data_IF_930967320309
#
_entry.id   IF_930967320309
#
_cell.length_a   1.000
_cell.length_b   1.000
_cell.length_c   1.000
_cell.angle_alpha   90.00
_cell.angle_beta   90.00
_cell.angle_gamma   90.00
#
_symmetry.space_group_name_H-M   'P 1'
#
loop_
_entity.id
_entity.type
_entity.pdbx_description
1 polymer ?
#
# COMPACT_ATOMS: atom_id res chain seq x y z
N UNK A 1 18.76 -48.79 -12.18
CA UNK A 1 18.83 -47.63 -11.01
C UNK A 1 18.54 -46.46 -11.07
N UNK A 2 19.82 -45.98 -11.82
CA UNK A 2 19.02 -44.41 -12.46
C UNK A 2 17.53 -44.14 -13.42
N UNK A 3 17.27 -45.19 -14.05
CA UNK A 3 15.54 -45.08 -14.69
C UNK A 3 15.14 -45.11 -14.18
N UNK A 4 14.54 -46.11 -12.86
CA UNK A 4 13.98 -46.02 -11.92
C UNK A 4 13.37 -44.92 -10.82
N UNK A 5 14.62 -44.28 -11.08
CA UNK A 5 14.56 -43.19 -9.92
C UNK A 5 14.07 -42.17 -10.66
N UNK A 6 14.26 -41.73 -11.92
CA UNK A 6 13.93 -40.37 -12.51
C UNK A 6 12.42 -40.55 -12.98
N UNK A 7 12.15 -41.75 -12.90
CA UNK A 7 10.59 -42.20 -13.45
C UNK A 7 9.64 -41.70 -12.07
N UNK A 8 10.34 -42.22 -10.86
CA UNK A 8 9.58 -41.67 -9.24
C UNK A 8 9.85 -40.10 -9.31
N UNK A 9 11.09 -39.41 -9.81
CA UNK A 9 10.65 -37.46 -9.27
C UNK A 9 10.07 -37.23 -10.06
N UNK A 10 9.89 -37.73 -11.55
CA UNK A 10 8.99 -37.14 -12.17
C UNK A 10 7.43 -37.41 -11.99
N UNK A 11 7.41 -38.49 -11.13
CA UNK A 11 5.73 -38.60 -10.45
C UNK A 11 5.35 -37.78 -9.38
N UNK A 12 6.54 -37.92 -8.21
CA UNK A 12 6.69 -36.96 -7.40
C UNK A 12 6.53 -35.13 -7.39
N UNK A 13 7.20 -34.87 -8.63
CA UNK A 13 7.14 -33.47 -9.14
C UNK A 13 5.81 -32.96 -10.03
N UNK A 14 5.65 -33.99 -10.79
CA UNK A 14 3.75 -33.87 -11.14
C UNK A 14 3.14 -34.01 -10.11
N UNK A 15 2.66 -35.06 -9.41
CA UNK A 15 1.99 -34.63 -7.92
C UNK A 15 1.77 -33.26 -7.60
N UNK A 16 3.06 -32.85 -6.80
CA UNK A 16 3.20 -31.37 -6.32
C UNK A 16 2.89 -30.71 -7.13
N UNK A 17 3.64 -30.56 -8.43
CA UNK A 17 3.07 -29.89 -9.08
C UNK A 17 1.64 -29.28 -10.02
N UNK A 18 0.46 -30.41 -9.48
CA UNK A 18 -1.13 -30.78 -9.34
C UNK A 18 -1.68 -30.42 -8.30
N UNK A 19 -0.93 -30.67 -7.35
CA UNK A 19 -1.70 -29.97 -6.18
C UNK A 19 -1.45 -28.54 -6.00
N UNK A 20 -0.69 -27.74 -6.36
CA UNK A 20 -0.36 -26.51 -6.33
C UNK A 20 -1.13 -25.42 -6.98
N UNK A 21 -1.06 -26.41 -8.74
CA UNK A 21 -2.30 -25.79 -9.43
C UNK A 21 -3.75 -26.23 -9.16
N UNK A 22 -4.40 -27.23 -8.34
CA UNK A 22 -5.65 -27.18 -7.94
C UNK A 22 -5.65 -25.84 -6.38
N UNK A 23 -4.87 -25.94 -5.65
CA UNK A 23 -4.86 -25.18 -4.43
C UNK A 23 -4.57 -23.66 -5.35
N UNK A 24 -4.27 -23.32 -6.11
CA UNK A 24 -4.31 -21.80 -6.78
C UNK A 24 -5.99 -22.02 -7.34
N UNK A 25 -6.66 -22.46 -8.20
CA UNK A 25 -7.76 -22.30 -8.58
C UNK A 25 -9.01 -22.31 -7.54
N UNK A 26 -8.55 -23.42 -5.80
CA UNK A 26 -9.39 -23.18 -4.93
C UNK A 26 -9.15 -22.16 -4.53
N UNK A 27 -8.42 -21.44 -4.66
CA UNK A 27 -8.01 -20.11 -3.63
C UNK A 27 -8.31 -18.79 -4.45
N UNK A 28 -8.45 -18.94 -5.78
CA UNK A 28 -8.82 -18.07 -7.30
C UNK A 28 -10.45 -18.03 -7.16
N UNK A 29 -11.49 -19.10 -6.73
CA UNK A 29 -12.22 -19.23 -6.44
C UNK A 29 -12.82 -18.79 -4.68
N UNK A 30 -12.13 -19.09 -4.01
CA UNK A 30 -12.46 -18.67 -3.14
C UNK A 30 -12.56 -17.15 -2.65
N UNK A 31 -11.30 -16.41 -3.43
CA UNK A 31 -11.48 -15.07 -3.76
C UNK A 31 -12.46 -14.02 -4.77
N UNK A 32 -12.86 -14.78 -5.27
CA UNK A 32 -13.82 -14.22 -6.62
C UNK A 32 -15.23 -14.23 -5.63
N UNK A 33 -15.72 -15.40 -4.46
CA UNK A 33 -16.44 -14.92 -3.43
C UNK A 33 -16.51 -13.63 -2.66
N UNK A 34 -15.15 -13.60 -2.26
CA UNK A 34 -15.01 -12.90 -1.28
C UNK A 34 -14.88 -11.49 -2.09
N UNK A 35 -14.62 -10.39 -3.22
CA UNK A 35 -14.53 -9.59 -4.05
C UNK A 35 -16.09 -9.85 -4.05
N UNK A 36 -16.70 -10.34 -4.68
CA UNK A 36 -17.66 -10.45 -4.70
C UNK A 36 -19.11 -9.97 -3.69
N UNK A 37 -18.78 -10.35 -2.28
CA UNK A 37 -19.00 -10.11 -0.66
C UNK A 37 -18.73 -8.28 -0.46
N UNK A 38 -17.69 -8.55 -0.78
CA UNK A 38 -17.25 -6.95 -0.69
C UNK A 38 -17.51 -6.03 -1.63
N UNK A 39 -18.04 -6.22 -2.82
CA UNK A 39 -18.89 -5.47 -4.05
C UNK A 39 -19.83 -4.34 -3.00
N UNK A 40 -19.34 -3.64 -2.56
CA UNK A 40 -20.08 -2.72 -1.32
C UNK A 40 -19.59 -1.51 -1.19
N UNK A 41 -17.98 -1.35 -1.69
CA UNK A 41 -17.10 -0.40 -2.33
C UNK A 41 -17.60 0.88 -3.07
N UNK A 42 -17.21 1.55 -2.80
CA UNK A 42 -17.68 2.87 -3.99
C UNK A 42 -16.93 2.49 -5.71
N UNK A 43 -17.90 2.19 -6.06
CA UNK A 43 -17.68 2.41 -7.53
C UNK A 43 -17.21 3.39 -8.01
N UNK A 44 -17.33 4.55 -8.01
CA UNK A 44 -17.49 5.52 -8.30
C UNK A 44 -17.04 6.54 -7.19
N UNK A 45 -15.79 6.90 -7.17
CA UNK A 45 -15.73 8.12 -6.05
C UNK A 45 -15.86 9.51 -6.19
N UNK A 46 -15.81 9.69 -7.50
CA UNK A 46 -16.51 11.18 -8.38
C UNK A 46 -17.34 11.58 -8.02
N UNK A 47 -18.73 10.66 -7.66
CA UNK A 47 -20.39 10.68 -7.18
C UNK A 47 -20.02 10.58 -5.91
N UNK A 48 -19.12 10.66 -5.02
CA UNK A 48 -19.50 10.29 -3.63
C UNK A 48 -19.03 11.24 -3.09
N UNK A 49 -17.46 12.45 -3.94
CA UNK A 49 -17.39 13.42 -3.42
C UNK A 49 -18.18 14.59 -3.98
N UNK A 50 -18.55 14.74 -4.97
CA UNK A 50 -20.13 14.95 -5.34
C UNK A 50 -21.38 15.31 -4.37
N UNK A 51 -21.72 14.21 -4.16
CA UNK A 51 -22.75 13.99 -3.26
C UNK A 51 -22.26 14.46 -1.60
N UNK A 52 -21.08 14.13 -0.98
CA UNK A 52 -20.52 14.77 0.13
C UNK A 52 -20.72 16.51 0.07
N UNK A 53 -19.85 17.29 -1.26
CA UNK A 53 -19.87 18.00 -1.28
C UNK A 53 -21.51 19.16 -1.45
N UNK A 54 -22.49 18.08 -1.63
CA UNK A 54 -23.67 18.67 -2.18
C UNK A 54 -24.75 18.67 -0.37
N UNK A 55 -24.21 17.38 0.44
CA UNK A 55 -24.58 17.47 1.74
C UNK A 55 -24.06 18.65 2.60
N UNK A 56 -22.73 18.99 2.29
CA UNK A 56 -22.09 20.18 2.87
C UNK A 56 -22.79 21.57 2.72
N UNK A 57 -23.48 21.37 1.44
CA UNK A 57 -23.88 22.63 0.86
C UNK A 57 -25.36 22.93 1.47
N UNK A 58 -26.69 21.58 1.81
CA UNK A 58 -27.23 21.77 2.25
C UNK A 58 -27.40 21.59 3.70
N UNK A 59 -26.23 21.33 4.30
CA UNK A 59 -26.68 21.77 5.63
C UNK A 59 -25.85 23.06 6.04
N UNK A 60 -25.49 23.80 5.24
CA UNK A 60 -24.90 25.29 5.15
C UNK A 60 -26.08 26.17 5.14
N UNK A 61 -27.62 25.72 4.92
CA UNK A 61 -28.77 25.96 4.70
C UNK A 61 -29.69 26.69 5.75
N UNK A 62 -29.41 26.18 6.94
CA UNK A 62 -29.99 26.07 7.97
C UNK A 62 -29.57 26.68 9.55
N UNK A 63 -29.51 28.03 9.86
CA UNK A 63 -29.76 28.86 11.04
C UNK A 63 -29.17 30.08 10.74
N UNK A 64 -29.74 30.88 10.38
CA UNK A 64 -30.09 32.39 11.28
C UNK A 64 -30.89 33.57 11.02
N UNK A 65 -32.32 32.24 12.07
CA UNK A 65 -33.34 33.82 11.99
C UNK A 65 -33.30 34.39 14.06
N UNK A 66 -32.45 35.23 13.75
CA UNK A 66 -33.26 36.47 14.56
C UNK A 66 -32.80 37.67 14.57
N UNK A 67 -32.65 38.08 14.42
CA UNK A 67 -33.00 40.03 15.04
C UNK A 67 -32.41 40.82 14.83
N UNK A 68 -32.54 41.96 13.57
CA UNK A 68 -32.80 43.54 13.64
C UNK A 68 -31.16 44.27 14.44
N UNK A 69 -31.53 45.20 13.34
CA UNK A 69 -31.38 46.52 13.62
C UNK A 69 -31.31 47.31 12.36
N UNK A 70 -31.30 48.10 11.71
CA UNK A 70 -31.06 48.95 10.64
C UNK A 70 -30.10 49.79 11.25
N UNK A 71 -29.39 51.07 10.22
CA UNK A 71 -29.76 52.08 9.28
C UNK A 71 -29.16 51.98 7.87
N UNK A 72 -29.10 52.96 7.28
CA UNK A 72 -29.65 53.74 6.93
C UNK A 72 -29.23 54.16 4.93
N UNK A 73 -29.96 55.09 4.13
CA UNK A 73 -29.72 55.00 2.76
C UNK A 73 -28.84 56.59 2.78
N UNK A 74 -28.17 55.91 1.77
CA UNK A 74 -27.65 56.67 0.49
C UNK A 74 -27.46 56.38 -0.62
N UNK A 75 -27.96 56.44 -1.29
CA UNK A 75 -27.42 57.27 -2.82
C UNK A 75 -25.66 57.28 -3.72
N UNK A 76 -26.02 56.66 -4.98
CA UNK A 76 -25.36 57.81 -5.84
C UNK A 76 -23.98 57.08 -6.58
N UNK A 77 -24.03 56.40 -8.01
CA UNK A 77 -23.59 56.65 -9.00
C UNK A 77 -21.98 57.10 -9.18
N UNK A 78 -21.47 56.35 -10.14
CA UNK A 78 -21.05 56.76 -11.93
C UNK A 78 -19.47 55.77 -11.88
N UNK A 79 -19.58 55.47 -12.69
CA UNK A 79 -19.22 55.59 -14.03
C UNK A 79 -17.40 55.12 -14.01
N UNK A 80 -16.72 54.14 -14.40
CA UNK A 80 -16.11 53.41 -15.28
C UNK A 80 -15.03 54.58 -16.25
N UNK A 81 -14.56 53.36 -17.06
CA UNK A 81 -12.85 54.09 -17.53
C UNK A 81 -11.80 53.78 -17.23
N UNK A 82 -10.74 53.37 -17.52
CA UNK A 82 -10.36 52.54 -19.39
C UNK A 82 -9.06 52.57 -19.08
N UNK A 83 -8.30 51.75 -20.01
CA UNK A 83 -7.18 51.63 -20.72
C UNK A 83 -5.88 50.61 -20.08
N UNK A 84 -5.24 49.63 -20.54
CA UNK A 84 -4.80 49.78 -21.75
C UNK A 84 -4.12 48.02 -21.39
N UNK A 85 -3.73 47.36 -22.10
CA UNK A 85 -2.82 46.72 -22.72
C UNK A 85 -1.95 47.14 -23.16
N UNK A 86 -0.31 46.81 -23.16
CA UNK A 86 0.21 46.30 -24.21
C UNK A 86 1.59 45.90 -23.72
N UNK A 87 1.62 44.46 -23.90
CA UNK A 87 2.99 43.81 -24.78
C UNK A 87 4.49 44.52 -24.10
N UNK A 88 5.33 44.09 -23.87
CA UNK A 88 6.95 43.71 -24.38
C UNK A 88 7.27 42.41 -24.28
N UNK A 89 8.21 41.94 -25.50
CA UNK A 89 8.45 40.87 -25.52
C UNK A 89 10.16 41.25 -26.09
N UNK A 90 11.02 40.36 -24.91
CA UNK A 90 12.60 40.36 -25.66
C UNK A 90 13.49 39.10 -24.89
N UNK A 91 14.21 38.84 -25.40
CA UNK A 91 14.98 37.53 -25.65
C UNK A 91 16.47 37.46 -25.26
N UNK A 92 17.46 36.28 -24.91
CA UNK A 92 18.27 36.33 -24.90
C UNK A 92 19.60 37.18 -23.43
N UNK A 93 19.56 35.47 -22.89
CA UNK A 93 20.82 34.94 -23.21
C UNK A 93 21.18 33.70 -22.03
N UNK A 94 21.93 32.91 -22.60
CA UNK A 94 22.55 31.74 -22.12
C UNK A 94 24.02 32.25 -20.83
N UNK A 95 23.51 31.64 -19.79
CA UNK A 95 25.01 31.42 -18.95
C UNK A 95 24.75 30.27 -18.16
N UNK A 96 26.00 29.60 -18.76
CA UNK A 96 26.49 28.23 -17.72
C UNK A 96 26.96 28.49 -16.45
N UNK A 97 26.42 27.88 -15.13
CA UNK A 97 26.50 28.67 -14.08
C UNK A 97 26.91 26.88 -13.00
N UNK A 98 27.51 25.77 -13.33
CA UNK A 98 28.20 25.60 -12.46
C UNK A 98 28.73 26.14 -10.87
N UNK A 99 27.56 25.84 -9.87
CA UNK A 99 28.07 25.34 -8.17
C UNK A 99 27.18 25.27 -7.66
N UNK A 100 26.81 24.36 -7.00
CA UNK A 100 26.87 24.30 -5.23
C UNK A 100 26.13 24.55 -4.52
N UNK A 101 25.12 23.90 -3.71
CA UNK A 101 25.50 23.81 -2.79
C UNK A 101 24.73 22.53 -1.96
N UNK A 102 24.94 22.46 -0.70
CA UNK A 102 24.63 21.72 0.05
C UNK A 102 23.92 19.74 0.26
N UNK A 103 24.74 19.15 -0.01
CA UNK A 103 24.80 17.82 0.80
C UNK A 103 24.55 18.19 2.27
N UNK A 104 23.50 17.97 2.91
CA UNK A 104 22.83 18.49 4.12
C UNK A 104 23.23 16.71 4.21
N UNK A 105 24.44 16.13 4.78
CA UNK A 105 24.74 15.52 6.12
C UNK A 105 24.16 15.85 7.38
N UNK A 106 23.07 15.67 7.55
CA UNK A 106 22.66 15.58 8.52
C UNK A 106 22.47 14.43 9.45
N UNK A 107 24.02 14.61 9.93
CA UNK A 107 24.65 13.49 10.99
C UNK A 107 23.86 14.00 12.30
N UNK A 108 23.23 13.57 12.22
CA UNK A 108 22.50 13.70 13.83
C UNK A 108 22.81 12.69 14.55
N UNK A 109 24.06 12.58 15.24
CA UNK A 109 24.43 11.63 16.27
C UNK A 109 22.83 10.91 16.54
N UNK A 110 23.23 9.49 16.20
CA UNK A 110 21.99 8.55 16.13
C UNK A 110 21.73 8.52 17.79
N UNK A 111 20.50 8.84 18.47
CA UNK A 111 20.38 8.99 19.48
C UNK A 111 19.29 7.04 19.20
N UNK A 112 19.91 6.27 19.79
CA UNK A 112 19.38 4.81 19.45
C UNK A 112 17.88 5.24 19.70
N UNK A 113 17.47 4.73 18.70
CA UNK A 113 15.89 5.04 18.16
C UNK A 113 15.27 3.68 18.97
N UNK A 114 14.61 3.71 19.94
CA UNK A 114 14.03 2.36 20.30
C UNK A 114 12.83 2.21 19.68
N UNK A 115 12.75 1.49 19.16
CA UNK A 115 11.40 1.13 18.13
C UNK A 115 10.43 0.27 19.07
N UNK A 116 9.52 0.57 19.11
CA UNK A 116 8.01 -0.47 19.83
C UNK A 116 7.68 -1.36 19.02
N UNK A 117 7.91 -2.32 18.07
CA UNK A 117 7.39 -2.95 17.35
C UNK A 117 8.02 -3.29 16.02
N UNK A 118 6.99 -3.75 15.01
CA UNK A 118 7.07 -3.98 13.99
C UNK A 118 5.33 -4.30 13.42
N UNK A 119 5.27 -3.35 12.70
CA UNK A 119 3.82 -3.60 11.91
C UNK A 119 3.84 -3.48 10.87
N UNK A 120 2.71 -4.72 10.66
CA UNK A 120 2.75 -5.64 8.91
C UNK A 120 1.62 -4.80 8.25
N UNK A 121 1.83 -3.96 6.93
CA UNK A 121 0.58 -3.35 6.38
C UNK A 121 0.50 -4.06 4.88
N UNK A 122 -0.19 -4.26 4.21
CA UNK A 122 -0.91 -3.76 2.39
C UNK A 122 -1.88 -5.95 2.88
N UNK A 123 -1.13 -6.62 2.60
CA UNK A 123 -2.54 -8.07 1.86
C UNK A 123 -2.47 -9.07 3.25
N UNK A 124 -3.55 -9.16 3.69
CA UNK A 124 -4.24 -10.71 4.47
C UNK A 124 -3.81 -11.53 3.41
N UNK A 125 -3.29 -12.55 3.98
CA UNK A 125 -2.76 -13.40 3.25
C UNK A 125 -3.46 -14.91 3.87
N UNK A 126 -3.60 -15.02 4.96
CA UNK A 126 -4.57 -16.36 6.13
C UNK A 126 -5.59 -15.11 6.65
N UNK A 127 -7.21 -16.36 6.49
CA UNK A 127 -8.43 -15.56 7.28
C UNK A 127 -9.35 -16.51 7.75
N UNK A 128 -9.84 -15.97 8.50
CA UNK A 128 -10.90 -16.59 9.76
C UNK A 128 -10.59 -17.05 11.02
N UNK A 129 -10.77 -17.80 11.58
CA UNK A 129 -10.14 -18.47 12.79
C UNK A 129 -8.79 -19.35 13.00
N UNK A 130 -8.23 -19.53 11.82
CA UNK A 130 -7.16 -19.59 11.36
C UNK A 130 -5.75 -18.40 11.58
N UNK A 131 -6.34 -17.52 11.30
CA UNK A 131 -5.46 -15.72 11.03
C UNK A 131 -5.04 -15.86 12.68
N UNK A 132 -5.64 -15.77 13.53
CA UNK A 132 -5.38 -15.10 15.05
C UNK A 132 -4.29 -15.93 15.50
N UNK A 133 -3.77 -17.50 15.02
CA UNK A 133 -2.94 -18.46 15.56
C UNK A 133 -2.01 -18.89 14.35
N UNK A 134 -2.41 -18.80 12.84
CA UNK A 134 -1.16 -18.67 11.84
C UNK A 134 -1.23 -18.25 11.14
N UNK A 135 -1.48 -16.73 11.36
CA UNK A 135 -1.40 -15.40 10.21
C UNK A 135 0.86 -15.43 10.29
N UNK A 136 1.07 -14.95 9.88
CA UNK A 136 2.66 -14.40 9.73
C UNK A 136 2.80 -13.39 10.63
N UNK A 137 1.85 -12.52 10.99
CA UNK A 137 1.66 -11.52 12.33
C UNK A 137 1.38 -12.23 13.51
N UNK A 138 0.93 -13.09 13.96
CA UNK A 138 0.46 -13.81 15.30
C UNK A 138 1.93 -14.63 14.94
N UNK A 139 2.77 -15.19 14.46
CA UNK A 139 3.59 -16.33 14.42
C UNK A 139 5.26 -15.36 14.56
N UNK A 140 4.60 -14.07 13.84
CA UNK A 140 6.09 -13.28 14.26
C UNK A 140 6.10 -12.69 15.85
N UNK A 141 4.67 -12.64 16.36
CA UNK A 141 5.01 -12.33 17.77
C UNK A 141 5.15 -13.14 18.34
N UNK A 142 4.84 -14.02 17.91
CA UNK A 142 5.72 -15.60 19.22
C UNK A 142 6.91 -15.56 18.52
N UNK A 143 7.20 -15.65 17.02
CA UNK A 143 8.94 -15.78 16.99
C UNK A 143 9.66 -14.90 18.25
N UNK A 144 9.28 -13.26 17.99
CA UNK A 144 9.79 -12.33 18.80
C UNK A 144 10.21 -12.77 20.50
N UNK A 145 9.28 -13.11 21.01
CA UNK A 145 9.12 -13.47 21.83
C UNK A 145 9.81 -14.38 22.44
N UNK A 146 10.01 -15.61 21.42
CA UNK A 146 11.04 -17.03 21.85
C UNK A 146 12.46 -16.22 21.83
N UNK A 147 12.31 -15.60 20.91
CA UNK A 147 14.17 -15.09 20.62
C UNK A 147 14.50 -13.70 21.43
N UNK A 148 13.69 -13.20 22.25
CA UNK A 148 14.11 -12.41 23.39
C UNK A 148 13.79 -11.22 23.36
N UNK A 149 13.34 -11.02 22.36
CA UNK A 149 12.44 -9.84 21.83
C UNK A 149 11.31 -8.96 22.47
N UNK A 150 10.86 -9.62 23.91
CA UNK A 150 9.54 -9.87 24.45
C UNK A 150 8.77 -8.03 24.87
N UNK A 151 9.15 -7.21 24.38
CA UNK A 151 9.31 -5.44 24.33
C UNK A 151 8.09 -5.76 23.04
N UNK A 152 8.60 -5.99 22.05
CA UNK A 152 8.45 -5.96 20.86
C UNK A 152 7.37 -6.33 20.61
N UNK A 153 5.94 -5.49 19.84
CA UNK A 153 4.60 -5.94 19.47
C UNK A 153 4.70 -6.01 17.68
N UNK A 154 3.80 -6.36 17.46
CA UNK A 154 3.68 -6.90 16.03
C UNK A 154 2.23 -6.01 15.85
N UNK A 155 1.76 -5.23 15.23
CA UNK A 155 0.77 -4.37 15.07
C UNK A 155 0.20 -4.79 13.23
N UNK A 156 -1.12 -5.32 13.09
CA UNK A 156 -1.25 -6.08 12.27
C UNK A 156 -2.19 -4.78 11.42
N UNK A 157 -2.15 -4.17 10.31
CA UNK A 157 -2.86 -3.32 9.38
C UNK A 157 -2.59 -4.03 8.32
N UNK A 158 -3.12 -4.86 7.93
CA UNK A 158 -3.38 -5.73 6.53
C UNK A 158 -4.82 -5.38 6.34
N UNK A 159 -5.46 -5.46 4.91
CA UNK A 159 -6.64 -5.33 4.66
C UNK A 159 -6.91 -6.91 3.67
N UNK A 160 -8.15 -7.73 3.84
CA UNK A 160 -8.77 -8.35 3.14
C UNK A 160 -9.54 -7.83 1.61
N UNK A 161 -8.89 -8.25 0.42
CA UNK A 161 -9.49 -7.91 -0.42
C UNK A 161 -9.60 -6.64 -1.03
N UNK A 162 -8.51 -5.78 -0.43
CA UNK A 162 -8.28 -3.95 -0.53
C UNK A 162 -7.19 -4.17 -1.81
N UNK A 163 -7.50 -3.31 -2.57
CA UNK A 163 -5.84 -2.98 -3.34
C UNK A 163 -5.18 -2.07 -2.93
N UNK A 164 -4.20 -1.84 -3.99
CA UNK A 164 -2.75 -1.52 -3.05
C UNK A 164 -3.72 0.29 -2.90
N UNK A 165 -4.42 0.77 -3.63
CA UNK A 165 -5.21 2.28 -3.79
C UNK A 165 -6.01 2.33 -2.25
N UNK A 166 -6.10 0.96 -1.64
CA UNK A 166 -6.96 1.51 -0.18
C UNK A 166 -6.01 1.51 0.97
N UNK A 167 -4.66 0.41 0.69
CA UNK A 167 -3.73 0.49 1.56
C UNK A 167 -3.27 2.24 1.96
N UNK A 168 -3.20 2.55 0.49
CA UNK A 168 -2.52 4.24 0.47
C UNK A 168 -3.51 4.79 1.29
N UNK A 169 -4.79 4.93 0.92
CA UNK A 169 -5.83 5.85 1.68
C UNK A 169 -5.57 5.30 2.88
N UNK A 170 -5.64 4.51 3.82
CA UNK A 170 -5.52 3.77 4.79
C UNK A 170 -4.21 4.44 5.57
N UNK A 171 -3.12 4.53 5.46
CA UNK A 171 -1.95 5.14 5.56
C UNK A 171 -1.52 6.77 5.55
N UNK A 172 -2.38 7.03 5.07
CA UNK A 172 -3.13 8.84 5.00
C UNK A 172 -2.29 9.24 4.04
N UNK A 173 -2.24 8.41 2.58
CA UNK A 173 -1.87 8.98 1.36
C UNK A 173 -2.99 10.18 1.15
N UNK A 174 -2.70 11.35 0.45
CA UNK A 174 -3.49 12.07 -0.26
C UNK A 174 -4.23 11.91 -1.42
N UNK A 175 -5.50 12.51 -1.11
CA UNK A 175 -7.36 11.84 -1.78
C UNK A 175 -6.25 12.16 -3.66
N UNK A 176 -5.61 13.23 -3.35
CA UNK A 176 -4.95 13.83 -4.90
C UNK A 176 -4.00 12.72 -5.74
N UNK A 177 -3.17 12.32 -4.64
CA UNK A 177 -2.31 11.26 -5.15
C UNK A 177 -2.89 10.12 -5.70
N UNK A 178 -4.21 9.19 -4.90
CA UNK A 178 -4.84 8.59 -4.86
C UNK A 178 -5.65 8.52 -6.42
N UNK A 179 -6.23 10.06 -6.77
CA UNK A 179 -6.91 9.91 -7.77
C UNK A 179 -6.02 10.06 -9.03
N UNK A 180 -4.69 10.02 -9.13
CA UNK A 180 -4.17 10.44 -10.12
C UNK A 180 -3.86 8.69 -10.65
N UNK A 181 -3.44 7.75 -9.67
CA UNK A 181 -3.89 6.49 -9.98
C UNK A 181 -4.91 5.93 -10.98
N UNK A 182 -6.18 6.44 -10.06
CA UNK A 182 -7.44 5.70 -10.74
C UNK A 182 -7.68 6.21 -11.74
N UNK A 183 -7.31 7.69 -12.27
CA UNK A 183 -6.90 8.28 -13.64
C UNK A 183 -6.81 7.31 -14.49
N UNK A 184 -4.85 7.46 -13.92
CA UNK A 184 -4.02 6.29 -14.56
C UNK A 184 -4.92 5.06 -15.51
N UNK A 185 -5.42 4.13 -14.69
CA UNK A 185 -5.96 3.44 -14.93
C UNK A 185 -7.10 2.87 -15.34
N UNK A 186 -7.83 4.26 -15.46
CA UNK A 186 -9.25 4.25 -16.51
C UNK A 186 -8.68 4.39 -17.93
N UNK A 187 -7.79 5.87 -17.89
CA UNK A 187 -7.25 5.79 -18.88
C UNK A 187 -6.36 5.05 -20.20
N UNK A 188 -5.95 3.78 -19.01
CA UNK A 188 -4.70 2.75 -19.17
C UNK A 188 -6.04 1.29 -20.04
N UNK A 189 -7.17 1.34 -19.50
CA UNK A 189 -8.19 0.58 -19.56
C UNK A 189 -9.24 0.36 -20.81
N UNK A 190 -9.07 2.10 -21.12
CA UNK A 190 -9.40 2.57 -22.48
C UNK A 190 -11.18 2.21 -23.19
N UNK A 191 -11.57 2.30 -21.95
CA UNK A 191 -13.22 1.73 -21.93
C UNK A 191 -13.53 0.43 -21.13
N UNK A 192 -12.31 -0.10 -21.24
CA UNK A 192 -12.40 -2.08 -20.91
C UNK A 192 -13.11 -1.51 -19.15
N UNK A 193 -13.69 -2.67 -18.71
CA UNK A 193 -14.23 -2.24 -17.43
C UNK A 193 -13.16 -3.19 -16.50
N UNK A 194 -12.87 -2.75 -15.31
CA UNK A 194 -11.72 -2.81 -14.61
C UNK A 194 -12.12 -3.81 -13.18
N UNK A 195 -11.11 -4.54 -12.62
CA UNK A 195 -11.75 -5.06 -11.55
C UNK A 195 -11.54 -3.88 -10.31
N UNK A 196 -12.84 -3.88 -9.27
CA UNK A 196 -12.74 -3.06 -8.11
C UNK A 196 -11.23 -2.42 -7.38
N UNK A 197 -10.45 -3.60 -7.22
CA UNK A 197 -9.18 -3.76 -6.89
C UNK A 197 -8.46 -2.59 -7.53
N UNK A 198 -8.83 -1.91 -8.27
CA UNK A 198 -8.03 -1.22 -9.77
C UNK A 198 -8.62 0.17 -9.09
N UNK A 199 -9.71 -0.03 -9.25
CA UNK A 199 -9.94 1.77 -9.44
C UNK A 199 -10.83 2.18 -7.79
N UNK A 200 -10.94 1.07 -7.09
CA UNK A 200 -11.99 1.33 -5.74
C UNK A 200 -11.21 1.52 -4.80
N UNK A 201 -11.90 2.49 -3.97
CA UNK A 201 -11.32 2.46 -2.53
C UNK A 201 -12.53 2.08 -1.38
N UNK A 202 -11.72 1.38 -0.88
CA UNK A 202 -13.14 0.84 0.02
C UNK A 202 -13.46 1.32 0.96
N UNK A 203 -14.63 1.83 2.09
CA UNK A 203 -15.42 2.40 2.95
C UNK A 203 -14.45 1.87 4.04
N UNK A 204 -13.09 2.83 5.06
CA UNK A 204 -12.20 2.44 5.71
C UNK A 204 -13.25 3.09 7.02
N UNK A 205 -12.65 2.13 8.26
CA UNK A 205 -13.22 2.70 9.44
C UNK A 205 -12.25 3.53 10.10
N UNK A 206 -12.33 4.26 10.93
CA UNK A 206 -11.67 5.32 11.84
C UNK A 206 -10.47 4.38 12.20
N UNK A 207 -11.22 3.31 12.76
CA UNK A 207 -10.04 2.57 13.46
C UNK A 207 -8.94 2.00 12.64
N UNK A 208 -9.25 1.80 11.46
CA UNK A 208 -8.41 1.53 10.55
C UNK A 208 -7.43 2.17 10.15
N UNK A 209 -8.01 3.51 10.21
CA UNK A 209 -7.32 5.19 9.44
C UNK A 209 -6.67 5.30 10.41
N UNK A 210 -6.69 5.07 11.98
CA UNK A 210 -6.01 5.26 13.18
C UNK A 210 -4.02 5.08 13.22
N UNK A 211 -3.45 6.26 13.03
CA UNK A 211 -2.17 5.80 12.81
C UNK A 211 -1.32 5.56 14.54
N UNK A 212 -1.46 4.47 15.19
CA UNK A 212 -0.86 4.10 15.67
C UNK A 212 0.73 2.97 15.89
N UNK A 213 0.93 2.95 15.12
CA UNK A 213 2.15 2.35 14.55
C UNK A 213 3.47 3.15 13.91
N UNK A 214 3.84 4.41 14.05
CA UNK A 214 4.47 5.15 13.76
C UNK A 214 6.15 4.85 14.50
N UNK A 215 5.84 4.03 15.30
CA UNK A 215 7.36 3.97 16.15
C UNK A 215 7.40 2.57 15.97
N UNK A 216 6.97 1.67 15.16
CA UNK A 216 7.76 0.44 14.64
C UNK A 216 8.00 0.71 12.79
N UNK A 217 8.80 -0.18 12.96
CA UNK A 217 9.08 -1.02 11.71
C UNK A 217 8.31 -1.27 10.85
N UNK A 218 7.93 -0.86 9.98
CA UNK A 218 6.94 -1.15 8.68
C UNK A 218 7.25 -2.31 7.98
N UNK A 219 6.77 -3.33 7.52
CA UNK A 219 6.77 -4.58 6.81
C UNK A 219 5.51 -4.31 6.07
N UNK A 220 5.95 -4.01 4.77
CA UNK A 220 5.19 -4.27 3.78
C UNK A 220 4.87 -5.08 2.41
N UNK A 221 3.84 -5.75 2.75
CA UNK A 221 3.29 -7.29 1.94
C UNK A 221 2.19 -6.85 1.00
N UNK A 222 2.27 -5.50 -0.18
CA UNK A 222 1.22 -5.62 -1.20
C UNK A 222 1.62 -6.59 -2.38
N UNK A 223 0.37 -5.79 -3.19
CA UNK A 223 0.36 -6.56 -4.66
C UNK A 223 -0.53 -7.88 -5.16
N UNK A 224 -0.73 -8.77 -4.01
CA UNK A 224 -2.01 -9.80 -4.26
C UNK A 224 -2.88 -9.53 -4.90
N UNK A 225 -4.14 -8.63 -4.16
CA UNK A 225 -5.24 -8.47 -4.73
C UNK A 225 -5.27 -7.21 -5.99
N UNK A 226 -4.24 -7.02 -6.34
CA UNK A 226 -4.20 -5.63 -7.50
C UNK A 226 -4.23 -4.42 -7.11
N UNK A 227 -4.62 -3.24 -7.86
CA UNK A 227 -4.60 -1.67 -7.56
C UNK A 227 -3.37 -0.66 -7.73
N UNK A 228 -2.60 -1.68 -8.56
CA UNK A 228 -1.28 -1.79 -9.48
C UNK A 228 -0.96 -1.64 -11.21
N UNK A 229 -2.48 -1.60 -11.41
CA UNK A 229 -2.39 -1.49 -12.96
C UNK A 229 -1.31 -2.67 -13.61
N UNK A 230 -1.33 -3.44 -12.88
CA UNK A 230 -0.14 -4.92 -13.03
C UNK A 230 1.19 -4.20 -14.06
N UNK A 231 1.54 -3.29 -13.70
CA UNK A 231 2.70 -2.51 -13.69
C UNK A 231 3.82 -2.78 -12.15
N UNK A 232 5.03 -3.34 -12.14
CA UNK A 232 5.53 -3.49 -10.78
C UNK A 232 6.31 -2.43 -10.54
N UNK A 233 6.77 -1.24 -12.05
CA UNK A 233 6.91 0.16 -11.15
C UNK A 233 5.94 0.50 -10.37
N UNK A 234 4.75 1.17 -10.82
CA UNK A 234 3.58 1.20 -9.95
C UNK A 234 3.55 1.05 -8.38
N UNK A 235 3.58 -0.26 -8.79
CA UNK A 235 3.82 -1.22 -6.96
C UNK A 235 4.76 -0.66 -6.22
N UNK A 236 5.69 -0.38 -6.74
CA UNK A 236 7.18 0.65 -5.97
C UNK A 236 6.58 1.36 -5.40
N UNK A 237 6.11 2.28 -6.39
CA UNK A 237 5.42 4.20 -6.21
C UNK A 237 4.54 3.69 -4.89
N UNK A 238 3.84 3.34 -5.07
CA UNK A 238 2.46 3.00 -4.24
C UNK A 238 2.99 2.55 -2.71
N UNK A 239 3.99 1.35 -3.03
CA UNK A 239 4.59 0.98 -1.52
C UNK A 239 5.76 2.40 -0.76
N UNK A 240 6.53 2.93 -1.66
CA UNK A 240 7.42 3.86 -1.02
C UNK A 240 6.36 5.51 -0.68
N UNK A 241 4.99 5.58 -1.58
CA UNK A 241 3.62 6.51 -1.02
C UNK A 241 3.79 6.16 0.64
N UNK A 242 3.19 5.01 1.20
CA UNK A 242 3.44 4.31 2.57
C UNK A 242 4.22 4.43 3.40
N UNK A 243 5.68 4.12 2.71
CA UNK A 243 7.11 4.35 3.94
C UNK A 243 6.87 5.75 3.70
N UNK A 244 6.85 7.03 2.74
CA UNK A 244 6.60 8.15 2.96
C UNK A 244 6.11 8.56 4.37
N UNK A 245 4.93 8.13 4.50
CA UNK A 245 3.83 8.14 5.61
C UNK A 245 4.30 7.74 7.06
N UNK A 246 5.88 7.36 7.41
CA UNK A 246 6.61 7.18 8.48
C UNK A 246 7.61 8.28 8.38
N UNK A 247 8.21 7.98 10.23
CA UNK A 247 9.05 9.10 10.50
C UNK A 247 10.51 8.64 9.93
N UNK A 248 10.59 7.57 10.19
CA UNK A 248 11.78 6.97 10.23
C UNK A 248 11.45 6.35 8.32
N UNK A 249 12.69 6.44 7.32
CA UNK A 249 12.41 5.74 6.22
C UNK A 249 13.35 5.30 5.43
N UNK A 250 14.16 5.16 6.72
CA UNK A 250 15.57 3.57 6.66
C UNK A 250 14.97 2.47 6.74
N UNK A 251 14.12 2.18 8.09
CA UNK A 251 13.72 0.82 8.68
C UNK A 251 12.40 0.16 8.12
N UNK A 252 12.98 -0.46 6.90
CA UNK A 252 11.55 -1.46 6.66
C UNK A 252 12.11 -2.60 5.82
N UNK A 253 10.94 -3.36 5.90
CA UNK A 253 10.80 -4.85 4.91
C UNK A 253 10.04 -4.07 4.01
N UNK A 254 10.26 -4.63 2.44
CA UNK A 254 9.23 -4.95 1.51
C UNK A 254 9.19 -6.73 0.88
N UNK A 255 7.78 -6.84 1.50
CA UNK A 255 7.55 -8.51 1.08
C UNK A 255 7.13 -8.79 -0.94
N UNK A 256 7.71 -8.78 -1.76
CA UNK A 256 7.21 -9.23 -2.66
C UNK A 256 6.39 -10.14 -2.78
N UNK A 257 4.95 -10.54 -2.56
CA UNK A 257 3.25 -11.13 -3.22
C UNK A 257 3.89 -12.01 -4.34
N UNK A 258 2.74 -13.04 -4.47
CA UNK A 258 2.59 -13.43 -5.91
C UNK A 258 1.48 -13.03 -6.10
N UNK A 259 1.18 -12.38 -7.22
CA UNK A 259 0.08 -11.53 -7.62
C UNK A 259 -0.92 -12.44 -8.08
N UNK A 260 -2.07 -12.60 -7.46
CA UNK A 260 -2.89 -13.73 -7.38
C UNK A 260 -3.71 -14.21 -8.66
N UNK A 261 -3.79 -12.77 -9.87
CA UNK A 261 -4.58 -13.04 -10.98
C UNK A 261 -3.47 -13.38 -12.07
N UNK A 262 -2.18 -13.77 -11.38
CA UNK A 262 -1.12 -14.04 -12.37
C UNK A 262 -0.65 -13.43 -14.08
N UNK A 263 -1.10 -12.41 -13.57
CA UNK A 263 -0.50 -10.80 -14.53
C UNK A 263 0.77 -10.80 -15.06
N UNK A 264 1.02 -10.80 -13.57
CA UNK A 264 2.74 -10.60 -13.25
C UNK A 264 2.90 -11.86 -12.94
N UNK A 265 4.59 -12.14 -13.24
CA UNK A 265 4.96 -13.13 -12.71
C UNK A 265 6.17 -12.55 -11.75
N UNK A 266 6.21 -13.73 -10.58
CA UNK A 266 7.07 -13.90 -9.68
C UNK A 266 8.57 -13.04 -10.34
N UNK A 267 8.78 -13.59 -11.40
CA UNK A 267 10.22 -13.51 -11.60
C UNK A 267 10.37 -11.68 -12.34
N UNK A 268 8.76 -11.33 -12.73
CA UNK A 268 9.35 -10.43 -13.53
C UNK A 268 9.31 -8.79 -12.08
N UNK A 269 8.22 -9.41 -11.38
CA UNK A 269 8.11 -8.83 -9.85
C UNK A 269 9.29 -8.58 -8.89
N UNK A 270 10.01 -9.66 -8.73
CA UNK A 270 11.01 -9.46 -8.35
C UNK A 270 12.28 -8.88 -9.03
N UNK A 271 12.43 -8.96 -10.09
CA UNK A 271 13.05 -8.00 -10.80
C UNK A 271 13.48 -6.72 -10.74
N UNK A 272 11.83 -6.02 -10.61
CA UNK A 272 11.49 -5.02 -10.17
C UNK A 272 11.78 -4.47 -8.68
N UNK A 273 11.39 -5.13 -7.75
CA UNK A 273 11.56 -5.00 -6.47
C UNK A 273 12.60 -5.02 -6.14
N UNK A 274 13.25 -6.35 -6.40
CA UNK A 274 14.70 -6.13 -5.54
C UNK A 274 15.31 -4.99 -6.11
N UNK A 275 15.36 -4.36 -7.52
CA UNK A 275 16.21 -3.63 -8.21
C UNK A 275 15.90 -1.84 -7.34
N UNK A 276 14.61 -1.78 -6.45
CA UNK A 276 14.33 -0.42 -6.08
C UNK A 276 14.39 -1.17 -4.99
N UNK A 277 14.41 -1.80 -4.19
CA UNK A 277 14.23 -1.69 -2.59
C UNK A 277 15.88 -2.36 -1.99
N UNK A 278 16.74 -3.23 -2.71
CA UNK A 278 17.59 -3.61 -2.87
C UNK A 278 17.99 -4.49 -0.91
N UNK A 279 18.77 -4.27 0.00
CA UNK A 279 18.41 -5.54 1.23
C UNK A 279 17.46 -5.50 1.83
N UNK A 280 16.53 -4.56 2.09
CA UNK A 280 15.32 -4.65 2.06
C UNK A 280 13.84 -5.30 2.07
N UNK A 281 14.74 -5.94 0.49
CA UNK A 281 13.54 -6.93 0.02
C UNK A 281 13.61 -7.98 0.01
N UNK A 282 12.38 -9.22 0.41
CA UNK A 282 12.30 -10.08 0.40
C UNK A 282 11.17 -11.01 -1.11
N UNK A 283 12.20 -12.38 -1.72
CA UNK A 283 11.54 -12.71 -2.43
C UNK A 283 10.50 -13.66 -1.92
N UNK A 284 9.05 -13.08 -1.98
CA UNK A 284 8.31 -14.50 -1.27
C UNK A 284 8.32 -15.83 -2.05
N UNK A 285 8.64 -15.44 -3.44
CA UNK A 285 9.08 -16.81 -4.51
C UNK A 285 10.25 -17.79 -4.29
N UNK A 286 10.91 -16.92 -3.31
CA UNK A 286 12.06 -17.78 -3.26
C UNK A 286 12.28 -18.10 -2.11
N UNK A 287 10.94 -18.20 -1.25
CA UNK A 287 11.28 -18.42 0.39
C UNK A 287 10.61 -19.54 0.21
N UNK A 288 9.54 -19.84 -0.19
CA UNK A 288 8.35 -20.59 -0.32
C UNK A 288 7.77 -21.12 -1.38
N UNK A 289 7.39 -22.27 -1.76
CA UNK A 289 6.85 -22.70 -3.33
C UNK A 289 5.21 -23.03 -2.54
N UNK A 290 5.06 -23.00 -1.33
CA UNK A 290 3.42 -23.05 -1.18
C UNK A 290 3.21 -21.49 -1.10
N UNK A 291 1.54 -22.07 -1.23
CA UNK A 291 0.68 -21.06 -1.58
C UNK A 291 0.95 -20.05 -0.23
N UNK A 292 0.57 -18.86 -0.22
CA UNK A 292 0.53 -17.87 0.78
C UNK A 292 -0.53 -18.28 1.86
N UNK A 293 -1.52 -18.35 1.67
CA UNK A 293 -2.89 -18.76 2.49
C UNK A 293 -2.78 -20.27 3.22
N UNK A 294 -0.98 -20.82 3.14
CA UNK A 294 -0.80 -21.93 3.98
C UNK A 294 0.21 -21.48 4.93
N UNK A 295 -0.15 -22.68 6.29
CA UNK A 295 -0.16 -22.50 7.59
C UNK A 295 1.74 -22.79 7.55
N UNK A 296 1.81 -23.29 6.76
CA UNK A 296 3.36 -23.54 6.57
C UNK A 296 4.16 -22.08 5.66
N UNK A 297 3.59 -21.70 4.70
CA UNK A 297 4.14 -20.37 4.21
C UNK A 297 4.39 -19.09 5.52
N UNK A 298 2.93 -19.27 5.74
CA UNK A 298 2.90 -18.17 7.00
C UNK A 298 3.99 -18.36 7.79
N UNK A 299 4.41 -19.27 8.20
CA UNK A 299 5.43 -19.71 9.47
C UNK A 299 7.01 -19.50 8.62
N UNK A 300 7.03 -19.90 7.27
CA UNK A 300 7.97 -19.09 6.35
C UNK A 300 7.94 -17.28 6.23
N UNK A 301 7.05 -17.18 5.79
CA UNK A 301 7.26 -15.51 6.13
C UNK A 301 7.78 -14.57 7.11
N UNK A 302 6.99 -15.52 8.35
CA UNK A 302 7.28 -15.22 10.06
C UNK A 302 9.11 -15.03 10.32
N UNK A 303 9.32 -16.25 9.90
CA UNK A 303 10.81 -16.80 10.02
C UNK A 303 11.66 -15.67 9.29
N UNK A 304 11.15 -15.63 8.05
CA UNK A 304 12.44 -14.23 7.08
C UNK A 304 12.43 -13.04 7.66
N UNK A 305 11.02 -12.94 8.41
CA UNK A 305 10.87 -11.36 8.75
C UNK A 305 11.89 -11.13 9.55
N UNK A 306 11.80 -12.00 10.83
CA UNK A 306 12.07 -12.22 12.06
C UNK A 306 14.25 -12.32 11.23
N UNK A 307 14.49 -13.35 10.52
CA UNK A 307 15.78 -12.80 10.33
C UNK A 307 16.64 -11.69 9.43
N UNK A 308 15.47 -11.50 8.73
CA UNK A 308 15.25 -9.60 7.99
C UNK A 308 15.91 -8.97 8.79
N UNK A 309 14.75 -8.68 9.76
CA UNK A 309 15.20 -7.49 11.22
C UNK A 309 16.57 -7.59 11.79
N UNK A 310 16.86 -8.79 12.08
CA UNK A 310 18.65 -8.97 12.70
C UNK A 310 19.20 -8.94 11.85
N UNK A 311 19.40 -9.34 10.68
CA UNK A 311 20.25 -8.89 9.50
C UNK A 311 20.60 -7.60 9.78
N UNK A 312 19.54 -6.72 9.03
CA UNK A 312 19.47 -5.19 9.21
C UNK A 312 20.25 -4.60 10.30
N UNK A 313 19.56 -5.35 11.76
CA UNK A 313 20.21 -4.80 13.00
C UNK A 313 18.95 -3.79 13.57
N UNK A 314 17.71 -3.65 12.88
CA UNK A 314 16.52 -3.12 13.51
C UNK A 314 15.91 -3.19 14.68
N UNK A 315 16.47 -4.59 14.72
CA UNK A 315 15.42 -4.90 15.90
C UNK A 315 17.28 -5.32 17.07
N UNK A 316 17.27 -4.90 18.42
CA UNK A 316 18.33 -5.26 19.71
C UNK A 316 17.56 -5.98 20.31
N UNK A 317 17.72 -7.23 21.46
CA UNK A 317 17.81 -7.60 22.29
C UNK A 317 18.17 -6.51 23.64
N UNK A 318 16.88 -6.34 24.46
CA UNK A 318 17.32 -6.03 25.87
C UNK A 318 18.49 -6.73 26.79
#
# INVERSE_FOLDING_TARGET
MLAFICIVLIGVLGAIFVTSKKSEREEAQRLEKLASDQQKGIEDYESVKEHAAELEKEDGSETDSSVASEPDDSTDSADEADSTESSEKENISAADETEDNTDSTDSTADAERTVSGVVCWGDDLINGTDSDTYSYMAVLQKLLAENGYSNLTVINKTLQGGGTLSMMKMAGVSDSVLQSYITKHQQAANGAQLNVTETGIRDLTEEQTTRNDMDCIPVIFMGYYGGWNHDPQELTEQQENILNTFQNKDEFIVVGTRPMDGTVTSEALDEVLSQKWGEHYISLASVTSQPASTKEAQQTMAEVILQKLEELGYISKN
#
